data_IF_696706161073
#
_entry.id   IF_696706161073
#
_cell.length_a   1.000
_cell.length_b   1.000
_cell.length_c   1.000
_cell.angle_alpha   90.00
_cell.angle_beta   90.00
_cell.angle_gamma   90.00
#
_symmetry.space_group_name_H-M   'P 1'
#
loop_
_entity.id
_entity.type
_entity.pdbx_description
1 polymer ?
#
# COMPACT_ATOMS: atom_id res chain seq x y z
N UNK A 1 12.45 -6.34 9.65
CA UNK A 1 10.65 -5.98 9.42
C UNK A 1 10.37 -4.53 9.31
N UNK A 2 10.92 -3.72 8.35
CA UNK A 2 10.62 -2.79 8.29
C UNK A 2 9.40 -2.58 7.46
N UNK A 3 8.68 -1.32 7.85
CA UNK A 3 7.10 -1.13 7.49
C UNK A 3 7.52 -0.05 5.97
N UNK A 4 8.54 -0.21 5.31
CA UNK A 4 8.62 -0.19 4.01
C UNK A 4 7.63 -1.50 3.19
N UNK A 5 8.20 -2.97 4.01
CA UNK A 5 7.28 -4.37 3.32
C UNK A 5 6.18 -4.01 2.99
N UNK A 6 5.80 -3.40 4.71
CA UNK A 6 3.91 -3.64 4.34
C UNK A 6 3.38 -2.59 3.16
N UNK A 7 4.55 -1.86 3.32
CA UNK A 7 3.80 -0.62 2.22
C UNK A 7 4.45 -1.15 0.34
N UNK A 8 5.01 -2.17 0.39
CA UNK A 8 5.52 -2.48 -0.87
C UNK A 8 4.19 -3.41 -1.35
N UNK A 9 3.97 -4.79 -0.37
CA UNK A 9 2.94 -5.57 -0.40
C UNK A 9 1.37 -5.07 -1.04
N UNK A 10 1.20 -3.52 0.15
CA UNK A 10 -0.47 -2.93 -0.14
C UNK A 10 -0.10 -1.93 -1.57
N UNK A 11 1.09 -1.72 -1.86
CA UNK A 11 0.87 -0.81 -3.32
C UNK A 11 1.14 -1.82 -4.16
N UNK A 12 1.43 -3.03 -3.98
CA UNK A 12 1.46 -4.43 -5.61
C UNK A 12 0.10 -4.64 -5.40
N UNK A 13 -0.63 -5.35 -4.30
CA UNK A 13 -2.01 -5.05 -4.09
C UNK A 13 -2.98 -4.80 -5.47
N UNK A 14 -2.58 -3.27 -4.64
CA UNK A 14 -3.66 -2.41 -5.40
C UNK A 14 -3.34 -2.36 -6.69
N UNK A 15 -2.14 -2.09 -7.31
CA UNK A 15 -1.62 -2.41 -8.49
C UNK A 15 -2.17 -3.30 -9.21
N UNK A 16 -1.76 -4.88 -9.16
CA UNK A 16 -2.47 -5.98 -9.44
C UNK A 16 -4.29 -6.04 -9.27
N UNK A 17 -4.83 -5.18 -8.45
CA UNK A 17 -6.47 -4.97 -8.51
C UNK A 17 -6.93 -3.94 -10.01
N UNK A 18 -5.75 -3.29 -9.78
CA UNK A 18 -6.09 -2.20 -11.27
C UNK A 18 -5.91 -2.60 -12.49
N UNK A 19 -4.90 -4.03 -12.94
CA UNK A 19 -4.93 -4.69 -14.12
C UNK A 19 -6.49 -5.34 -14.48
N UNK A 20 -6.80 -4.88 -15.60
CA UNK A 20 -8.06 -5.75 -16.02
C UNK A 20 -8.06 -6.95 -16.24
N UNK A 21 -6.98 -7.97 -16.76
CA UNK A 21 -6.95 -8.77 -16.83
C UNK A 21 -7.04 -9.43 -15.68
N UNK A 22 -6.43 -9.50 -14.77
CA UNK A 22 -6.20 -9.60 -13.22
C UNK A 22 -7.55 -9.97 -12.42
N UNK A 23 -8.20 -8.49 -12.71
CA UNK A 23 -9.26 -8.47 -11.72
C UNK A 23 -10.85 -9.08 -12.43
N UNK A 24 -10.65 -9.89 -13.90
CA UNK A 24 -11.45 -10.33 -14.53
C UNK A 24 -11.65 -11.59 -13.98
N UNK A 25 -10.08 -12.08 -13.88
CA UNK A 25 -9.75 -13.62 -13.50
C UNK A 25 -9.30 -14.06 -11.78
N UNK A 26 -9.27 -13.00 -11.35
CA UNK A 26 -8.93 -13.04 -10.27
C UNK A 26 -10.30 -12.58 -8.84
N UNK A 27 -10.84 -11.84 -9.57
CA UNK A 27 -11.48 -11.08 -9.06
C UNK A 27 -10.94 -10.01 -7.56
N UNK A 28 -11.70 -10.14 -6.24
CA UNK A 28 -11.60 -9.59 -4.88
C UNK A 28 -10.40 -10.87 -4.20
N UNK A 29 -9.75 -11.72 -4.54
CA UNK A 29 -9.24 -12.59 -4.40
C UNK A 29 -7.56 -13.17 -4.61
N UNK A 30 -7.42 -11.16 -4.11
CA UNK A 30 -5.81 -10.80 -4.17
C UNK A 30 -5.68 -10.63 -2.53
N UNK A 31 -4.74 -11.21 -1.76
CA UNK A 31 -4.56 -11.71 -0.56
C UNK A 31 -3.18 -10.77 0.03
N UNK A 32 -3.49 -10.54 0.91
CA UNK A 32 -2.09 -9.63 1.90
C UNK A 32 -1.51 -10.63 2.78
N UNK A 33 -0.33 -12.39 2.45
CA UNK A 33 0.18 -12.75 2.95
C UNK A 33 -0.94 -13.59 3.57
N UNK A 34 -2.31 -13.81 3.49
CA UNK A 34 -3.11 -14.64 4.09
C UNK A 34 -3.14 -15.92 3.05
N UNK A 35 -3.25 -17.16 3.37
CA UNK A 35 -3.77 -18.45 2.35
C UNK A 35 -4.98 -18.45 2.87
N UNK A 36 -5.80 -17.98 1.30
CA UNK A 36 -7.50 -18.08 1.86
C UNK A 36 -7.49 -19.78 1.82
N UNK A 37 -8.52 -20.10 2.28
CA UNK A 37 -9.14 -21.88 1.53
C UNK A 37 -9.50 -21.54 0.04
N UNK A 38 -8.89 -22.32 -0.90
CA UNK A 38 -9.96 -22.62 -1.97
C UNK A 38 -10.42 -23.38 -2.35
N UNK A 39 -11.98 -22.66 -2.68
CA UNK A 39 -13.06 -23.05 -2.95
C UNK A 39 -13.10 -24.33 -4.05
N UNK A 40 -13.52 -25.72 -3.81
CA UNK A 40 -13.21 -26.25 -4.65
C UNK A 40 -14.71 -26.32 -6.04
N UNK A 41 -15.52 -25.31 -5.51
CA UNK A 41 -17.01 -25.44 -5.89
C UNK A 41 -16.61 -24.21 -6.92
N UNK A 42 -15.89 -22.94 -6.47
CA UNK A 42 -15.27 -22.08 -7.07
C UNK A 42 -14.18 -21.98 -7.61
N UNK A 43 -13.13 -22.59 -8.54
CA UNK A 43 -12.30 -22.52 -9.08
C UNK A 43 -11.65 -21.58 -9.70
N UNK A 44 -11.73 -19.93 -8.94
CA UNK A 44 -10.88 -18.84 -9.23
C UNK A 44 -9.54 -18.82 -8.90
N UNK A 45 -8.99 -18.44 -9.93
CA UNK A 45 -7.32 -18.30 -8.66
C UNK A 45 -7.30 -16.90 -8.05
N UNK A 46 -6.29 -17.04 -7.25
CA UNK A 46 -6.17 -16.58 -5.95
C UNK A 46 -4.83 -16.16 -5.85
N UNK A 47 -4.55 -14.46 -5.87
CA UNK A 47 -3.09 -14.17 -5.56
C UNK A 47 -2.39 -13.69 -4.41
N UNK A 48 -1.63 -14.66 -3.78
CA UNK A 48 -1.38 -14.27 -2.49
C UNK A 48 0.21 -13.44 -2.90
N UNK A 49 0.06 -12.47 -1.96
CA UNK A 49 1.33 -11.77 -1.91
C UNK A 49 2.19 -11.43 -0.37
N UNK A 50 3.31 -11.98 -0.77
CA UNK A 50 4.11 -11.78 0.68
C UNK A 50 5.37 -11.10 0.15
N UNK A 51 6.36 -10.87 1.48
CA UNK A 51 7.56 -10.36 1.30
C UNK A 51 8.78 -11.31 2.66
N UNK A 52 9.63 -12.02 1.60
CA UNK A 52 10.30 -12.75 2.39
C UNK A 52 11.65 -12.12 2.81
N UNK A 53 12.88 -12.39 2.80
CA UNK A 53 14.27 -12.13 2.99
C UNK A 53 14.41 -10.42 3.08
N UNK A 54 14.78 -10.30 4.06
CA UNK A 54 15.27 -8.40 3.88
C UNK A 54 16.01 -8.16 4.76
N UNK A 55 17.12 -7.59 3.74
CA UNK A 55 18.50 -7.78 4.10
C UNK A 55 18.92 -5.88 3.96
N UNK A 56 19.65 -5.64 4.76
CA UNK A 56 20.33 -3.78 4.54
C UNK A 56 21.38 -3.65 4.17
N UNK A 57 22.38 -3.26 3.84
CA UNK A 57 23.65 -2.84 3.81
C UNK A 57 24.22 -1.24 3.65
N UNK A 58 24.94 -0.52 4.25
CA UNK A 58 25.74 0.44 4.40
C UNK A 58 25.92 1.25 2.93
N UNK A 59 25.93 2.26 2.77
CA UNK A 59 25.99 2.85 1.64
C UNK A 59 27.49 2.97 1.45
N UNK A 60 28.18 3.07 2.49
CA UNK A 60 29.67 2.97 2.39
C UNK A 60 30.26 2.44 3.42
N UNK A 61 31.07 1.12 3.10
CA UNK A 61 32.23 0.92 4.32
C UNK A 61 32.79 1.70 5.15
N UNK A 62 33.34 3.08 5.18
CA UNK A 62 33.41 3.55 5.80
C UNK A 62 32.88 5.14 6.53
N UNK A 63 31.40 5.18 6.27
CA UNK A 63 30.47 5.76 7.09
C UNK A 63 29.02 5.05 7.29
N UNK A 64 29.36 3.70 8.39
CA UNK A 64 28.24 3.00 8.66
C UNK A 64 26.96 3.27 9.29
N UNK A 65 25.74 3.03 9.13
CA UNK A 65 24.71 3.54 10.05
C UNK A 65 23.48 3.83 8.98
N UNK A 66 22.51 4.49 9.26
CA UNK A 66 21.18 4.50 8.69
C UNK A 66 21.03 5.79 7.83
N UNK A 67 20.61 5.77 6.80
CA UNK A 67 19.92 4.67 6.35
C UNK A 67 20.53 3.53 5.73
N UNK A 68 20.00 2.38 5.76
CA UNK A 68 20.61 1.11 4.88
C UNK A 68 20.20 1.02 3.37
N UNK A 69 20.91 0.47 2.35
CA UNK A 69 20.25 -0.08 1.30
C UNK A 69 19.59 -0.93 1.06
N UNK A 70 18.48 -1.61 1.35
CA UNK A 70 17.42 -2.41 1.88
C UNK A 70 17.15 -3.11 0.60
N UNK A 71 16.94 -4.73 0.26
CA UNK A 71 17.29 -5.67 -0.51
C UNK A 71 15.62 -6.57 0.21
N UNK A 72 14.45 -7.02 -0.63
CA UNK A 72 13.57 -7.68 -0.09
C UNK A 72 12.83 -8.62 -1.19
N UNK A 73 12.92 -9.65 -1.08
CA UNK A 73 11.91 -10.31 -1.88
C UNK A 73 10.74 -10.42 -1.82
N UNK A 74 9.58 -9.64 -2.68
CA UNK A 74 8.87 -9.77 -3.37
C UNK A 74 7.87 -11.07 -3.88
N UNK A 75 6.92 -11.50 -3.08
CA UNK A 75 7.10 -12.98 -3.34
C UNK A 75 5.25 -13.33 -3.77
N UNK A 76 5.04 -13.35 -4.80
CA UNK A 76 3.72 -13.79 -5.65
C UNK A 76 3.40 -15.23 -5.45
N UNK A 77 2.26 -15.84 -4.45
CA UNK A 77 1.84 -17.47 -5.02
C UNK A 77 0.24 -17.39 -5.98
N UNK A 78 0.29 -17.80 -6.91
CA UNK A 78 -0.65 -17.83 -7.82
C UNK A 78 -1.25 -19.09 -8.08
N UNK A 79 -2.40 -19.55 -7.32
CA UNK A 79 -2.86 -20.90 -6.43
C UNK A 79 -4.21 -20.79 -7.30
N UNK A 80 -4.19 -21.94 -8.45
CA UNK A 80 -5.12 -22.47 -9.18
C UNK A 80 -5.79 -23.95 -9.01
N UNK A 81 -6.68 -24.36 -9.05
CA UNK A 81 -7.58 -25.82 -8.58
C UNK A 81 -8.16 -25.92 -10.16
N UNK A 82 -8.18 -27.23 -10.40
CA UNK A 82 -8.79 -27.55 -11.86
C UNK A 82 -10.16 -27.99 -11.13
N UNK A 83 -10.87 -27.35 -11.91
CA UNK A 83 -12.79 -28.00 -11.85
C UNK A 83 -12.72 -29.51 -11.57
N UNK A 84 -13.42 -30.01 -10.44
CA UNK A 84 -13.77 -31.04 -10.08
C UNK A 84 -14.97 -31.44 -11.14
N UNK A 85 -14.81 -32.89 -11.51
CA UNK A 85 -15.58 -33.34 -12.74
C UNK A 85 -16.61 -34.48 -11.78
N UNK A 86 -17.97 -33.93 -11.34
CA UNK A 86 -19.09 -34.98 -11.27
C UNK A 86 -18.99 -36.49 -11.61
N UNK A 87 -19.46 -37.17 -10.91
CA UNK A 87 -19.71 -38.81 -11.04
C UNK A 87 -20.12 -38.95 -12.22
N UNK A 88 -20.89 -38.18 -13.29
CA UNK A 88 -21.34 -38.36 -14.14
C UNK A 88 -20.39 -37.98 -15.56
N UNK A 89 -19.22 -37.04 -15.20
CA UNK A 89 -18.35 -36.63 -16.06
C UNK A 89 -18.43 -34.69 -16.51
N UNK A 90 -19.73 -34.71 -15.68
CA UNK A 90 -19.95 -33.30 -15.99
C UNK A 90 -18.98 -31.99 -15.27
N UNK A 91 -18.86 -31.24 -16.09
CA UNK A 91 -17.91 -29.84 -14.85
C UNK A 91 -19.07 -29.30 -13.95
N UNK A 92 -18.52 -29.10 -12.70
CA UNK A 92 -19.23 -28.29 -11.59
C UNK A 92 -18.50 -26.87 -11.30
N UNK A 93 -19.08 -26.26 -12.33
CA UNK A 93 -18.69 -24.56 -12.24
C UNK A 93 -19.02 -24.05 -13.78
N UNK A 94 -18.69 -23.05 -13.65
CA UNK A 94 -18.94 -22.02 -15.19
C UNK A 94 -17.65 -21.00 -15.10
N UNK A 95 -16.76 -21.12 -16.12
CA UNK A 95 -15.53 -20.70 -16.57
C UNK A 95 -14.44 -20.63 -15.52
N UNK A 96 -14.08 -22.22 -15.29
CA UNK A 96 -13.00 -22.79 -14.84
C UNK A 96 -11.85 -23.52 -16.03
N UNK A 97 -10.67 -23.49 -15.79
CA UNK A 97 -10.11 -24.40 -16.57
C UNK A 97 -10.04 -25.99 -16.41
N UNK A 98 -10.80 -26.37 -17.37
CA UNK A 98 -11.52 -27.95 -17.57
C UNK A 98 -9.93 -28.75 -17.68
N UNK A 99 -8.79 -28.38 -18.49
CA UNK A 99 -7.77 -28.95 -18.81
C UNK A 99 -6.63 -28.81 -18.39
N UNK A 100 -5.75 -29.37 -17.59
CA UNK A 100 -4.40 -29.08 -17.74
C UNK A 100 -3.53 -27.84 -18.34
N UNK A 101 -3.71 -28.20 -19.69
CA UNK A 101 -3.46 -27.08 -20.80
C UNK A 101 -3.81 -25.42 -20.48
N UNK A 102 -5.45 -25.35 -20.54
CA UNK A 102 -5.71 -24.39 -19.88
C UNK A 102 -5.46 -23.77 -18.81
N UNK A 103 -5.33 -24.87 -17.70
CA UNK A 103 -4.56 -23.98 -16.61
C UNK A 103 -3.49 -23.90 -16.27
N UNK A 104 -2.35 -24.26 -16.80
CA UNK A 104 -1.28 -23.71 -17.24
C UNK A 104 -0.95 -22.34 -17.72
N UNK A 105 -2.04 -22.10 -19.20
CA UNK A 105 -2.44 -21.56 -19.58
C UNK A 105 -3.11 -19.84 -18.82
N UNK A 106 -3.84 -20.16 -18.03
CA UNK A 106 -4.07 -19.38 -17.38
C UNK A 106 -2.82 -19.00 -15.74
N UNK A 107 -2.42 -19.71 -15.59
CA UNK A 107 -1.21 -19.49 -14.70
C UNK A 107 -0.17 -18.77 -15.59
N UNK A 108 0.54 -19.00 -16.55
CA UNK A 108 1.44 -18.41 -17.47
C UNK A 108 1.00 -16.81 -17.32
N UNK A 109 -0.52 -16.71 -18.41
CA UNK A 109 -1.04 -15.38 -18.31
C UNK A 109 -1.27 -14.54 -17.34
N UNK A 110 -1.80 -15.14 -16.08
CA UNK A 110 -1.57 -14.42 -14.22
C UNK A 110 -0.04 -13.95 -14.48
N UNK A 111 0.86 -14.74 -14.44
CA UNK A 111 2.34 -14.38 -14.21
C UNK A 111 2.77 -13.34 -14.76
N UNK A 112 2.05 -13.07 -16.29
CA UNK A 112 3.10 -12.63 -17.28
C UNK A 112 2.34 -10.83 -17.01
N UNK A 113 1.04 -10.89 -16.63
CA UNK A 113 0.13 -9.65 -15.83
C UNK A 113 0.65 -9.17 -14.90
N UNK A 114 1.30 -9.78 -13.69
CA UNK A 114 1.37 -9.78 -12.70
C UNK A 114 3.03 -8.90 -12.67
N UNK A 115 3.86 -9.72 -13.70
CA UNK A 115 5.22 -9.16 -13.87
C UNK A 115 5.30 -7.65 -14.05
N UNK A 116 3.82 -7.54 -15.57
CA UNK A 116 4.04 -6.10 -16.29
C UNK A 116 3.55 -5.65 -15.59
N UNK A 117 2.23 -5.33 -14.88
CA UNK A 117 1.74 -4.50 -14.15
C UNK A 117 2.88 -3.70 -12.88
N UNK A 118 3.34 -4.50 -12.35
CA UNK A 118 4.52 -4.41 -11.07
C UNK A 118 5.95 -3.40 -11.58
N UNK A 119 6.45 -4.21 -12.74
CA UNK A 119 7.71 -3.57 -13.29
C UNK A 119 7.43 -2.21 -14.19
N UNK A 120 6.75 -3.00 -14.73
CA UNK A 120 6.03 -1.50 -15.77
C UNK A 120 4.96 -0.98 -16.50
N UNK A 121 3.92 -1.30 -15.67
CA UNK A 121 2.52 -0.52 -15.45
C UNK A 121 2.63 0.96 -15.33
N UNK A 122 1.89 1.43 -16.11
CA UNK A 122 1.37 3.03 -16.54
C UNK A 122 0.19 3.65 -15.59
N UNK A 123 -0.19 2.59 -14.56
CA UNK A 123 -0.83 2.69 -13.45
C UNK A 123 -1.05 3.72 -12.56
N UNK A 124 -1.62 4.58 -12.11
CA UNK A 124 -1.75 5.38 -10.87
C UNK A 124 -1.26 4.33 -9.79
N UNK A 125 -1.56 2.91 -9.24
CA UNK A 125 -1.83 2.19 -9.03
C UNK A 125 0.33 1.78 -8.52
N UNK A 126 0.03 0.74 -10.03
CA UNK A 126 1.42 0.80 -10.47
C UNK A 126 3.02 1.78 -10.42
N UNK A 127 2.14 2.75 -10.01
CA UNK A 127 3.33 3.90 -9.66
C UNK A 127 3.28 4.40 -8.43
N UNK A 128 2.73 3.53 -7.68
CA UNK A 128 2.97 3.71 -6.19
C UNK A 128 3.76 2.60 -6.10
N UNK A 129 3.63 1.29 -6.56
CA UNK A 129 5.22 0.31 -6.39
C UNK A 129 6.39 0.94 -6.82
N UNK A 130 6.59 1.88 -7.85
CA UNK A 130 7.39 2.19 -8.18
C UNK A 130 8.26 3.54 -7.03
N UNK A 131 7.45 4.39 -6.15
CA UNK A 131 7.22 4.78 -5.07
C UNK A 131 7.99 3.96 -3.98
N UNK A 132 7.32 2.76 -3.59
CA UNK A 132 8.34 1.75 -2.40
C UNK A 132 9.25 1.21 -2.72
N UNK A 133 9.55 0.54 -4.22
CA UNK A 133 10.37 -0.22 -4.82
C UNK A 133 11.41 0.85 -5.94
N UNK A 134 12.63 0.91 -6.07
CA UNK A 134 13.36 1.62 -6.66
C UNK A 134 13.68 0.81 -8.09
N UNK A 135 13.98 -0.70 -7.61
CA UNK A 135 13.87 -1.44 -9.36
C UNK A 135 13.23 -2.72 -8.51
N UNK A 136 13.45 -3.74 -9.49
CA UNK A 136 13.37 -5.46 -9.67
C UNK A 136 14.55 -5.77 -9.86
N UNK A 137 15.38 -6.77 -9.76
CA UNK A 137 16.75 -6.88 -10.33
C UNK A 137 16.77 -8.03 -10.15
N UNK A 138 15.89 -9.31 -9.80
CA UNK A 138 15.59 -11.02 -9.92
C UNK A 138 14.25 -11.07 -10.12
N UNK A 139 14.21 -12.08 -11.09
CA UNK A 139 12.70 -12.63 -11.64
C UNK A 139 13.38 -14.21 -11.05
N UNK A 140 12.33 -14.87 -10.44
CA UNK A 140 12.48 -16.68 -10.44
C UNK A 140 11.01 -16.80 -10.29
N UNK A 141 10.16 -17.75 -11.47
CA UNK A 141 9.01 -18.51 -11.07
C UNK A 141 9.11 -19.83 -10.99
N UNK A 142 8.69 -20.56 -10.21
CA UNK A 142 8.92 -21.73 -9.87
C UNK A 142 7.45 -22.40 -9.74
N UNK A 143 7.20 -23.61 -10.11
CA UNK A 143 5.80 -24.48 -10.57
C UNK A 143 5.54 -25.40 -9.28
N UNK A 144 4.48 -25.42 -8.47
CA UNK A 144 4.33 -26.65 -8.00
C UNK A 144 3.42 -27.07 -8.20
N UNK A 145 2.71 -28.09 -7.88
CA UNK A 145 1.53 -29.10 -8.06
C UNK A 145 1.55 -30.42 -7.21
N UNK A 146 0.31 -30.57 -7.28
CA UNK A 146 -0.11 -32.03 -6.14
C UNK A 146 -1.59 -32.20 -6.73
N UNK A 147 -1.18 -33.52 -6.40
CA UNK A 147 -3.05 -34.37 -6.75
C UNK A 147 -3.29 -35.14 -5.69
N UNK A 148 -2.33 -34.88 -4.71
CA UNK A 148 -2.74 -35.69 -3.14
C UNK A 148 -4.25 -36.22 -2.40
N UNK A 149 -4.73 -35.11 -2.89
CA UNK A 149 -6.44 -34.60 -2.51
C UNK A 149 -7.46 -35.21 -3.26
N UNK A 150 -6.84 -35.53 -4.59
CA UNK A 150 -8.24 -36.19 -5.51
C UNK A 150 -8.69 -34.51 -6.10
N UNK A 151 -8.03 -33.82 -5.61
CA UNK A 151 -7.94 -32.17 -6.49
C UNK A 151 -6.54 -31.94 -6.95
N UNK A 152 -6.48 -31.73 -8.64
CA UNK A 152 -5.04 -31.10 -8.73
C UNK A 152 -5.15 -29.44 -8.43
N UNK A 153 -4.51 -28.83 -7.95
CA UNK A 153 -3.88 -27.92 -7.14
C UNK A 153 -2.41 -27.63 -8.35
N UNK A 154 -2.40 -26.47 -8.88
CA UNK A 154 -1.13 -25.70 -9.57
C UNK A 154 -0.92 -24.60 -8.86
N UNK A 155 -0.03 -24.75 -8.69
CA UNK A 155 0.60 -22.99 -8.07
C UNK A 155 2.09 -22.66 -8.59
N UNK A 156 1.86 -21.25 -9.35
CA UNK A 156 2.96 -20.32 -9.63
C UNK A 156 3.79 -19.44 -8.68
N UNK A 157 5.16 -19.62 -8.06
CA UNK A 157 5.49 -18.79 -7.16
C UNK A 157 6.44 -18.28 -8.00
N UNK A 158 6.18 -16.98 -7.84
CA UNK A 158 7.20 -15.94 -8.57
C UNK A 158 7.52 -14.96 -7.35
N UNK A 159 9.23 -14.97 -7.57
CA UNK A 159 9.97 -14.64 -6.69
C UNK A 159 10.84 -13.08 -6.87
N UNK A 160 10.06 -11.85 -6.89
CA UNK A 160 10.68 -10.45 -7.59
C UNK A 160 11.65 -10.14 -6.50
N UNK A 161 12.98 -10.06 -6.90
CA UNK A 161 14.12 -9.44 -5.33
C UNK A 161 14.16 -7.96 -6.47
N UNK A 162 14.29 -7.16 -4.76
CA UNK A 162 13.47 -5.85 -5.10
C UNK A 162 14.68 -4.91 -4.28
N UNK A 163 14.79 -3.89 -4.84
CA UNK A 163 15.91 -2.55 -3.96
C UNK A 163 14.35 -1.75 -3.12
N UNK A 164 14.20 -1.48 -1.72
CA UNK A 164 13.77 -0.59 -1.73
C UNK A 164 14.36 0.29 -1.31
N UNK A 165 13.41 1.75 -1.56
CA UNK A 165 13.02 3.12 -1.50
C UNK A 165 13.77 3.37 0.35
N UNK A 166 14.54 4.20 0.10
CA UNK A 166 14.95 4.39 1.81
C UNK A 166 14.41 5.11 2.36
N UNK A 167 14.17 4.47 3.72
CA UNK A 167 13.58 5.46 4.50
C UNK A 167 14.13 6.72 4.94
N UNK A 168 12.91 7.96 4.80
CA UNK A 168 13.69 9.33 5.03
C UNK A 168 11.98 9.57 6.35
N UNK A 169 12.74 9.90 7.62
CA UNK A 169 11.61 10.34 8.33
C UNK A 169 11.38 11.85 8.30
N UNK A 170 10.58 12.63 7.43
CA UNK A 170 9.81 13.84 7.55
C UNK A 170 9.32 14.31 8.71
N UNK A 171 10.09 15.41 9.40
CA UNK A 171 9.83 16.31 10.60
C UNK A 171 8.75 16.89 10.50
N UNK A 172 8.28 17.27 9.66
CA UNK A 172 7.67 18.06 8.68
C UNK A 172 5.98 17.77 8.30
N UNK A 173 6.45 16.11 8.31
CA UNK A 173 4.96 15.66 7.90
C UNK A 173 3.43 16.12 9.08
N UNK A 174 2.54 16.51 7.74
CA UNK A 174 1.46 17.46 8.64
C UNK A 174 0.09 16.39 8.18
N UNK A 175 -0.42 16.02 9.01
CA UNK A 175 -2.04 15.88 8.28
C UNK A 175 -1.96 13.98 8.57
N UNK A 176 -3.52 13.36 7.96
CA UNK A 176 -3.69 12.36 7.80
C UNK A 176 -2.34 11.45 7.58
N UNK A 177 -2.02 10.21 8.29
CA UNK A 177 -0.74 9.56 8.58
C UNK A 177 0.44 9.90 8.39
N UNK A 178 0.41 11.42 9.36
CA UNK A 178 1.75 11.96 9.67
C UNK A 178 2.70 11.49 9.96
N UNK A 179 2.14 10.26 11.53
CA UNK A 179 3.27 9.73 12.41
C UNK A 179 3.97 8.71 11.43
N UNK A 180 3.34 8.33 10.29
CA UNK A 180 3.56 7.20 9.21
C UNK A 180 4.84 7.42 8.73
N UNK A 181 6.17 6.82 8.38
CA UNK A 181 7.23 7.03 7.63
C UNK A 181 7.27 6.48 6.60
N UNK A 182 7.85 7.43 5.49
CA UNK A 182 8.07 6.90 3.89
C UNK A 182 8.42 5.14 3.66
N UNK A 183 8.01 5.15 2.92
CA UNK A 183 7.37 5.07 1.74
C UNK A 183 5.92 4.65 1.98
N UNK A 184 5.08 4.02 3.44
CA UNK A 184 4.09 3.52 3.84
C UNK A 184 3.20 4.89 3.63
N UNK A 185 3.41 6.22 4.45
CA UNK A 185 2.59 7.19 4.30
C UNK A 185 2.60 7.56 2.85
N UNK A 186 3.07 7.31 2.11
CA UNK A 186 2.73 7.77 0.46
C UNK A 186 1.81 6.48 0.05
N UNK A 187 2.10 5.32 0.39
CA UNK A 187 0.87 4.36 0.08
C UNK A 187 -0.65 4.29 0.97
N UNK A 188 -0.25 4.87 2.13
CA UNK A 188 -1.73 5.07 2.53
C UNK A 188 -2.49 6.11 2.01
N UNK A 189 -1.76 7.23 2.01
CA UNK A 189 -2.20 8.28 1.55
C UNK A 189 -3.37 8.03 -0.11
N UNK A 190 -2.90 6.85 -0.38
CA UNK A 190 -3.34 6.49 -2.23
C UNK A 190 -4.60 5.42 -1.98
N UNK A 191 -4.95 4.84 -0.90
CA UNK A 191 -5.19 3.71 -0.35
C UNK A 191 -7.01 4.32 -0.45
N UNK A 192 -7.53 3.11 -1.86
CA UNK A 192 -9.02 3.94 -2.06
C UNK A 192 -9.70 3.81 -0.78
N UNK A 193 -10.71 4.54 -0.69
CA UNK A 193 -11.61 4.88 0.84
C UNK A 193 -12.70 3.20 0.80
N UNK A 194 -12.28 2.70 2.10
CA UNK A 194 -13.32 1.75 2.05
C UNK A 194 -12.52 0.50 1.50
N UNK A 195 -10.99 0.46 1.14
CA UNK A 195 -10.42 -0.66 1.04
C UNK A 195 -10.15 -1.42 2.51
N UNK A 196 -9.30 -2.68 2.46
CA UNK A 196 -8.55 -3.59 3.52
C UNK A 196 -7.37 -3.01 3.53
N UNK A 197 -7.36 -2.05 2.44
CA UNK A 197 -5.62 -1.70 2.63
C UNK A 197 -5.57 -0.60 3.16
N UNK A 198 -6.65 0.26 3.18
CA UNK A 198 -6.87 1.43 4.33
C UNK A 198 -7.20 1.27 5.59
N UNK A 199 -8.30 0.44 6.22
CA UNK A 199 -8.24 -0.22 7.27
C UNK A 199 -7.22 -0.69 8.15
N UNK A 200 -5.99 -1.22 7.42
CA UNK A 200 -4.71 -1.90 7.88
C UNK A 200 -3.61 -0.16 7.89
N UNK A 201 -3.87 0.55 7.09
CA UNK A 201 -3.11 2.01 7.55
C UNK A 201 -3.79 2.40 8.55
N UNK A 202 -5.22 2.55 8.72
CA UNK A 202 -5.88 3.41 10.02
C UNK A 202 -5.11 2.45 11.31
N UNK A 203 -4.97 1.05 11.03
CA UNK A 203 -4.52 0.04 12.18
C UNK A 203 -3.50 0.18 12.63
N UNK A 204 -2.19 0.30 11.39
CA UNK A 204 -0.98 0.78 11.59
C UNK A 204 -0.70 2.08 12.41
N UNK A 205 -1.25 3.59 11.65
CA UNK A 205 -1.34 4.83 12.06
C UNK A 205 -1.68 4.99 13.49
N UNK A 206 -2.88 4.51 14.23
CA UNK A 206 -3.01 4.25 15.36
C UNK A 206 -2.34 4.04 16.19
N UNK A 207 -1.12 3.02 16.10
CA UNK A 207 -0.30 2.82 16.76
C UNK A 207 1.47 3.11 16.91
N UNK A 208 1.50 4.26 16.04
CA UNK A 208 2.50 5.04 15.95
C UNK A 208 2.26 6.52 17.04
N UNK A 209 3.90 6.05 17.84
CA UNK A 209 4.12 7.59 18.45
C UNK A 209 3.75 8.63 17.69
N UNK A 210 3.24 9.71 18.33
CA UNK A 210 2.34 10.90 17.76
C UNK A 210 1.79 10.82 16.73
N UNK A 211 0.83 9.70 16.58
CA UNK A 211 -0.40 9.24 16.00
C UNK A 211 -1.33 10.67 17.03
N UNK A 212 -1.71 11.65 16.04
CA UNK A 212 -2.85 12.33 16.05
C UNK A 212 -4.09 11.57 15.23
N UNK A 213 -4.75 10.40 15.32
CA UNK A 213 -6.35 10.02 15.31
C UNK A 213 -6.91 11.55 15.01
N UNK A 214 -7.31 12.24 14.34
CA UNK A 214 -7.81 13.28 14.44
C UNK A 214 -9.05 13.49 15.52
N UNK A 215 -9.12 13.54 16.65
CA UNK A 215 -9.37 13.89 17.90
C UNK A 215 -10.16 15.28 16.89
N UNK A 216 -11.72 14.83 16.74
CA UNK A 216 -12.45 15.95 16.46
C UNK A 216 -12.46 17.36 17.01
N UNK A 217 -11.83 18.60 15.90
CA UNK A 217 -11.11 19.61 16.43
C UNK A 217 -12.25 20.00 17.17
N UNK A 218 -11.89 19.79 18.67
CA UNK A 218 -11.74 20.82 19.94
C UNK A 218 -11.35 22.31 19.40
N UNK A 219 -11.46 23.33 18.64
CA UNK A 219 -11.47 24.39 19.26
C UNK A 219 -9.76 25.05 18.95
N UNK A 220 -9.29 24.78 18.16
CA UNK A 220 -8.20 26.32 18.12
C UNK A 220 -8.64 27.50 17.66
N UNK A 221 -8.52 27.96 19.22
CA UNK A 221 -8.78 29.58 19.01
C UNK A 221 -7.87 29.96 18.60
N UNK A 222 -7.78 30.93 17.03
CA UNK A 222 -7.04 31.56 16.87
C UNK A 222 -7.25 33.16 17.33
N UNK A 223 -6.73 33.70 17.84
CA UNK A 223 -6.76 34.65 18.16
C UNK A 223 -5.92 36.08 17.32
N UNK A 224 -6.20 36.29 15.94
CA UNK A 224 -5.79 37.29 15.08
C UNK A 224 -5.96 38.68 16.02
N UNK A 225 -5.16 39.33 16.89
CA UNK A 225 -4.84 40.63 16.79
C UNK A 225 -4.72 41.18 15.46
N UNK A 226 -5.90 42.55 15.28
CA UNK A 226 -5.92 42.94 14.29
C UNK A 226 -4.23 43.77 14.03
N UNK A 227 -2.94 44.06 13.09
CA UNK A 227 -2.19 44.65 13.22
C UNK A 227 -3.04 46.21 12.82
N UNK A 228 -2.61 47.35 13.90
CA UNK A 228 -2.79 48.69 13.45
C UNK A 228 -2.18 49.32 12.50
N UNK A 229 -3.00 49.98 11.51
CA UNK A 229 -2.85 49.81 10.05
C UNK A 229 -1.76 51.15 10.36
N UNK A 230 -0.80 50.46 9.90
CA UNK A 230 0.35 51.85 10.42
C UNK A 230 0.12 53.15 8.83
N UNK A 231 -0.19 53.86 9.59
CA UNK A 231 0.40 55.31 8.58
C UNK A 231 1.23 55.72 8.25
N UNK A 232 1.92 56.19 7.39
CA UNK A 232 3.23 56.01 6.98
C UNK A 232 3.85 57.68 7.75
N UNK A 233 2.91 58.46 7.82
CA UNK A 233 3.13 59.88 8.28
C UNK A 233 2.85 60.17 9.80
N UNK A 234 3.00 59.24 10.81
CA UNK A 234 2.74 58.92 11.95
C UNK A 234 3.92 58.68 12.87
N UNK A 235 4.84 59.16 13.02
CA UNK A 235 5.68 58.74 13.88
C UNK A 235 5.46 58.02 15.25
N UNK A 236 6.08 57.20 15.88
CA UNK A 236 5.92 56.79 17.08
C UNK A 236 5.10 57.55 18.51
N UNK A 237 3.97 57.71 18.66
CA UNK A 237 3.76 58.22 20.17
C UNK A 237 3.77 57.42 21.12
N UNK A 238 4.43 57.64 22.24
CA UNK A 238 4.34 56.62 23.07
C UNK A 238 2.83 56.34 24.18
N UNK A 239 2.40 56.79 23.93
CA UNK A 239 1.00 57.08 24.59
C UNK A 239 -0.17 56.51 23.75
N UNK A 240 -0.12 56.52 22.68
CA UNK A 240 -1.49 55.60 22.16
C UNK A 240 -1.34 54.19 21.95
N UNK A 241 -0.12 53.95 21.66
CA UNK A 241 0.57 52.08 21.91
C UNK A 241 -0.35 51.73 23.51
N UNK A 242 0.18 52.35 24.68
CA UNK A 242 -0.78 52.05 26.45
C UNK A 242 -2.28 51.91 26.29
N UNK A 243 -2.35 52.97 25.59
CA UNK A 243 -4.35 53.10 25.81
C UNK A 243 -4.35 52.05 24.95
N UNK A 244 -3.98 51.26 23.22
CA UNK A 244 -4.69 49.94 22.53
C UNK A 244 -4.68 48.53 23.34
N UNK A 245 -3.50 48.47 24.09
CA UNK A 245 -3.26 47.33 25.59
C UNK A 245 -4.48 47.06 26.33
N UNK A 246 -5.72 48.29 26.69
CA UNK A 246 -6.59 48.08 27.79
C UNK A 246 -7.99 47.86 27.28
N UNK A 247 -8.21 47.47 25.97
CA UNK A 247 -9.24 47.24 25.18
C UNK A 247 -9.49 46.56 24.55
N UNK A 248 -10.09 45.00 25.07
CA UNK A 248 -10.07 43.98 24.68
C UNK A 248 -11.76 43.38 23.94
N UNK A 249 -11.48 44.17 22.85
CA UNK A 249 -13.31 43.78 22.01
C UNK A 249 -13.51 42.21 21.66
N UNK A 250 -13.90 41.47 22.16
CA UNK A 250 -14.35 39.90 21.76
C UNK A 250 -15.62 40.15 19.99
N UNK A 251 -15.04 39.96 19.19
CA UNK A 251 -16.39 39.66 18.58
C UNK A 251 -16.49 38.35 18.26
N UNK A 252 -17.49 37.40 18.21
CA UNK A 252 -17.84 36.04 17.99
C UNK A 252 -18.32 35.43 16.26
N UNK A 253 -17.76 35.15 15.40
CA UNK A 253 -17.91 34.80 14.51
C UNK A 253 -18.04 33.19 14.25
N UNK A 254 -19.86 32.87 14.26
CA UNK A 254 -20.36 31.94 13.87
C UNK A 254 -20.08 31.02 12.57
N UNK A 255 -19.01 30.42 11.94
CA UNK A 255 -19.36 29.80 10.55
C UNK A 255 -20.48 28.92 10.34
N UNK A 256 -21.82 29.08 9.50
CA UNK A 256 -22.39 28.22 9.54
C UNK A 256 -22.32 27.00 8.07
#
# INVERSE_FOLDING_TARGET
>A
MSLARTALRLAVIEALKSDPVIADLCGDRIDDSRIPDLDHQEPVPVIIVTTEDDAGEAFSANNGGVPFDRRCDLVLEIAMQSLAVNDEGQPVGIAAPVTDRELEAHLDLLEHRAIEIITVGETAEAALVRKVARRFNTVKSARYATDETGERLAIRLITLGTVMTAYEPDPFATGTYAALPDPLRIVCLAMPAGSSGELLCQMIDARMPGSTLACSSVGIDLTIAPQVQFDPETGPISEADAEAAGTTFGETITLS
#
